data_IF_693260372243
#
_entry.id   IF_693260372243
#
_cell.length_a   1.000
_cell.length_b   1.000
_cell.length_c   1.000
_cell.angle_alpha   90.00
_cell.angle_beta   90.00
_cell.angle_gamma   90.00
#
_symmetry.space_group_name_H-M   'P 1'
#
loop_
_entity.id
_entity.type
_entity.pdbx_description
1 polymer ?
#
# COMPACT_ATOMS: atom_id res chain seq x y z
N UNK A 1 5.89 18.82 7.21
CA UNK A 1 6.72 17.96 5.91
C UNK A 1 6.39 18.45 4.78
N UNK A 2 7.31 19.04 3.50
CA UNK A 2 7.53 19.59 2.49
C UNK A 2 6.53 18.47 1.79
N UNK A 3 5.13 18.59 0.80
CA UNK A 3 5.34 18.10 -0.03
C UNK A 3 5.60 17.74 -1.57
N UNK A 4 6.22 16.99 -1.68
CA UNK A 4 6.91 17.06 -3.50
C UNK A 4 6.01 16.60 -4.74
N UNK A 5 5.74 17.46 -5.46
CA UNK A 5 5.06 17.44 -6.52
C UNK A 5 4.91 16.37 -7.85
N UNK A 6 4.53 15.30 -7.81
CA UNK A 6 4.81 14.34 -8.95
C UNK A 6 3.28 14.58 -10.38
N UNK A 7 4.36 14.57 -11.26
CA UNK A 7 3.35 14.31 -12.71
C UNK A 7 3.21 12.88 -13.29
N UNK A 8 2.04 12.37 -13.11
CA UNK A 8 1.73 10.66 -13.54
C UNK A 8 1.23 10.32 -14.52
N UNK A 9 1.31 9.59 -15.69
CA UNK A 9 0.37 9.51 -16.60
C UNK A 9 -0.29 7.95 -16.35
N UNK A 10 -1.86 7.61 -16.43
CA UNK A 10 -2.46 6.41 -16.44
C UNK A 10 -3.56 6.51 -17.48
N UNK A 11 -3.88 5.35 -17.84
CA UNK A 11 -4.66 5.06 -18.69
C UNK A 11 -6.65 5.56 -18.03
N UNK A 12 -7.22 5.69 -19.71
CA UNK A 12 -8.56 6.11 -19.32
C UNK A 12 -9.67 5.00 -18.38
N UNK A 13 -9.33 4.17 -18.12
CA UNK A 13 -9.86 2.99 -17.51
C UNK A 13 -8.99 3.14 -15.40
N UNK A 14 -7.83 4.05 -15.72
CA UNK A 14 -7.71 3.79 -14.27
C UNK A 14 -8.37 5.11 -13.67
N UNK A 15 -7.92 6.30 -15.03
CA UNK A 15 -8.86 7.48 -14.38
C UNK A 15 -9.95 7.54 -13.94
N UNK A 16 -11.42 6.59 -14.85
CA UNK A 16 -12.29 6.31 -14.10
C UNK A 16 -12.71 5.86 -12.68
N UNK A 17 -11.26 4.95 -12.34
CA UNK A 17 -11.83 4.42 -11.37
C UNK A 17 -11.47 5.03 -10.42
N UNK A 18 -10.49 6.31 -10.36
CA UNK A 18 -9.96 7.17 -9.61
C UNK A 18 -11.00 8.37 -9.14
N UNK A 19 -12.14 8.46 -10.00
CA UNK A 19 -13.03 9.37 -10.24
C UNK A 19 -14.17 8.43 -9.17
N UNK A 20 -14.29 7.13 -9.97
CA UNK A 20 -15.74 6.63 -9.00
C UNK A 20 -15.05 6.62 -7.39
N UNK A 21 -13.69 6.63 -6.83
CA UNK A 21 -13.62 6.60 -5.67
C UNK A 21 -13.76 8.24 -5.18
N UNK A 22 -13.41 8.65 -5.74
CA UNK A 22 -14.08 10.56 -5.23
C UNK A 22 -15.19 10.96 -5.26
N UNK A 23 -15.96 10.10 -6.11
CA UNK A 23 -17.67 10.42 -6.36
C UNK A 23 -18.27 9.55 -5.61
N UNK A 24 -17.49 8.68 -4.49
CA UNK A 24 -18.02 8.00 -3.30
C UNK A 24 -18.20 8.34 -2.25
N UNK A 25 -17.55 9.77 -2.26
CA UNK A 25 -17.46 11.02 -0.96
C UNK A 25 -16.10 10.56 -0.34
N UNK A 26 -15.54 9.20 -0.73
CA UNK A 26 -13.99 8.49 0.41
C UNK A 26 -12.63 9.64 -0.01
N UNK A 27 -12.94 10.07 -0.76
CA UNK A 27 -11.87 10.56 -0.86
C UNK A 27 -11.96 12.07 -1.78
N UNK A 28 -11.91 13.39 -1.12
CA UNK A 28 -11.77 14.87 -1.81
C UNK A 28 -11.14 14.88 -3.01
N UNK A 29 -9.91 14.24 -3.71
CA UNK A 29 -9.41 14.67 -4.87
C UNK A 29 -8.43 13.57 -5.35
N UNK A 30 -8.27 13.61 -6.26
CA UNK A 30 -6.63 12.51 -6.84
C UNK A 30 -5.85 12.09 -5.88
N UNK A 31 -4.82 13.11 -6.09
CA UNK A 31 -3.98 13.35 -4.54
C UNK A 31 -3.72 12.79 -3.00
N UNK A 32 -5.52 12.64 -2.92
CA UNK A 32 -6.22 12.07 -1.48
C UNK A 32 -5.74 10.20 -1.71
N UNK A 33 -6.50 9.51 -2.99
CA UNK A 33 -6.55 8.79 -3.46
C UNK A 33 -5.30 8.04 -3.24
N UNK A 34 -4.39 8.83 -4.19
CA UNK A 34 -3.02 8.07 -4.05
C UNK A 34 -1.95 8.20 -3.06
N UNK A 35 -2.31 9.23 -2.32
CA UNK A 35 -1.45 9.08 -0.99
C UNK A 35 -2.08 8.18 -0.40
N UNK A 36 -2.90 7.32 -0.12
CA UNK A 36 -3.94 6.61 0.19
C UNK A 36 -3.62 5.43 0.17
N UNK A 37 -3.47 4.88 -1.11
CA UNK A 37 -3.16 3.65 -2.13
C UNK A 37 -1.49 3.59 -1.79
N UNK A 38 -1.09 4.30 -1.70
CA UNK A 38 0.92 4.47 -1.51
C UNK A 38 0.63 3.87 -0.09
N UNK A 39 -0.03 4.47 1.49
CA UNK A 39 0.22 3.92 2.75
C UNK A 39 -0.18 2.33 2.38
N UNK A 40 -1.36 2.14 1.88
CA UNK A 40 -1.76 1.07 2.03
C UNK A 40 -0.53 -0.17 1.42
N UNK A 41 -0.10 0.09 -0.40
CA UNK A 41 0.99 -0.64 -0.57
C UNK A 41 1.89 -0.94 0.51
N UNK A 42 2.65 0.07 1.24
CA UNK A 42 3.76 0.46 2.14
C UNK A 42 3.67 -0.53 3.56
N UNK A 43 1.97 -0.42 3.80
CA UNK A 43 1.50 -1.24 5.42
C UNK A 43 1.59 -2.62 4.85
N UNK A 44 1.27 -3.04 3.45
CA UNK A 44 1.04 -4.71 3.23
C UNK A 44 2.34 -5.13 2.79
N UNK A 45 3.64 -4.36 2.41
CA UNK A 45 5.04 -4.99 2.29
C UNK A 45 5.87 -4.91 3.57
N UNK A 46 5.31 -3.67 4.62
CA UNK A 46 5.57 -4.21 5.75
C UNK A 46 5.17 -5.42 6.22
N UNK A 47 4.08 -6.04 5.94
CA UNK A 47 3.49 -7.05 7.07
C UNK A 47 4.16 -8.55 6.32
N UNK A 48 4.09 -7.97 5.00
CA UNK A 48 5.07 -9.27 4.13
C UNK A 48 6.26 -9.53 4.63
N UNK A 49 7.21 -8.65 4.67
CA UNK A 49 7.93 -8.92 5.18
C UNK A 49 8.66 -9.16 7.12
N UNK A 50 7.59 -8.77 7.72
CA UNK A 50 7.42 -8.92 9.26
C UNK A 50 6.94 -10.41 9.22
N UNK A 51 6.10 -11.07 8.35
CA UNK A 51 6.14 -12.73 7.83
C UNK A 51 6.90 -13.31 7.83
N UNK A 52 7.88 -12.92 6.59
CA UNK A 52 9.25 -13.54 6.36
C UNK A 52 9.89 -13.74 7.27
N UNK A 53 10.35 -12.28 8.34
CA UNK A 53 11.23 -12.53 9.24
C UNK A 53 10.60 -13.50 10.41
N UNK A 54 9.40 -13.47 10.46
CA UNK A 54 9.48 -14.38 11.69
C UNK A 54 9.12 -15.90 11.14
N UNK A 55 8.62 -16.19 10.12
CA UNK A 55 8.53 -17.74 9.34
C UNK A 55 10.54 -17.73 9.84
N UNK A 56 11.43 -17.00 9.25
CA UNK A 56 13.17 -17.13 9.20
C UNK A 56 13.37 -17.70 10.51
N UNK A 57 13.24 -16.70 11.55
CA UNK A 57 13.45 -16.59 12.82
C UNK A 57 13.01 -18.41 13.77
N UNK A 58 11.74 -18.46 13.26
CA UNK A 58 11.23 -19.91 13.41
C UNK A 58 12.20 -21.12 13.06
N UNK A 59 12.41 -20.99 11.48
CA UNK A 59 13.31 -22.12 11.07
C UNK A 59 14.72 -21.87 11.67
N UNK A 60 15.25 -20.92 12.23
CA UNK A 60 16.36 -20.76 12.60
C UNK A 60 16.58 -21.14 13.97
N UNK A 61 15.10 -21.48 14.67
CA UNK A 61 15.15 -21.88 16.23
C UNK A 61 15.02 -23.21 16.61
N UNK A 62 15.04 -24.10 15.62
CA UNK A 62 15.46 -25.35 15.07
C UNK A 62 14.07 -25.80 15.61
N UNK A 63 14.22 -27.72 15.71
CA UNK A 63 13.10 -28.26 15.83
C UNK A 63 12.36 -28.47 16.95
N UNK A 64 11.29 -27.77 18.22
CA UNK A 64 10.74 -27.92 19.09
C UNK A 64 10.81 -29.39 19.03
N UNK A 65 11.33 -29.76 20.28
CA UNK A 65 11.43 -31.19 21.47
C UNK A 65 9.98 -31.18 21.97
N UNK A 66 9.15 -31.63 21.96
CA UNK A 66 7.71 -31.44 22.48
C UNK A 66 8.43 -33.32 22.95
#
# INVERSE_FOLDING_TARGET
MAMTRKTITISDVMDEWVKAQIESGRYGNDSEYFRDLIRRDQEKRQAEQDLRFLIQEGLDSGVSTS
#
